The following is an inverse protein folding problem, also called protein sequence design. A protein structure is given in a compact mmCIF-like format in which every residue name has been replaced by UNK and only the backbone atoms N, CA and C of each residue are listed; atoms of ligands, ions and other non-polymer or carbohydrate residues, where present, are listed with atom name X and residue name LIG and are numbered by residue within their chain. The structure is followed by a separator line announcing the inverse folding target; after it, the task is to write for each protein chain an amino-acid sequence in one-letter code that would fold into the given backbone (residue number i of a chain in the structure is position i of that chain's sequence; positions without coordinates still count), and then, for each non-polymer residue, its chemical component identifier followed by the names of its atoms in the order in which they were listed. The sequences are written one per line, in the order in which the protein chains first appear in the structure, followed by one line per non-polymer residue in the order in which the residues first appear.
data_IF_374030105510
#
_entry.id   IF_374030105510
#
_cell.length_a   1.000
_cell.length_b   1.000
_cell.length_c   1.000
_cell.angle_alpha   90.00
_cell.angle_beta   90.00
_cell.angle_gamma   90.00
#
_symmetry.space_group_name_H-M   'P 1'
#
loop_
_entity.id
_entity.type
_entity.pdbx_description
1 polymer ?
#
# COMPACT_ATOMS: atom_id res chain seq x y z
N UNK A 1 4.36 18.37 7.46
CA UNK A 1 3.09 19.07 8.82
C UNK A 1 1.97 18.45 8.65
N UNK A 2 1.48 17.37 9.33
CA UNK A 2 0.53 16.65 9.53
C UNK A 2 -0.72 17.17 10.27
N UNK A 3 -1.72 17.13 10.00
CA UNK A 3 -2.61 17.45 10.86
C UNK A 3 -4.11 16.39 11.00
N UNK A 4 -3.95 15.72 12.51
CA UNK A 4 -4.75 14.53 13.01
C UNK A 4 -6.16 16.01 13.20
N UNK A 5 -7.57 15.68 12.56
CA UNK A 5 -8.44 16.53 13.62
C UNK A 5 -9.38 15.64 14.18
N UNK A 6 -9.66 15.72 15.03
CA UNK A 6 -11.09 15.11 15.96
C UNK A 6 -12.00 15.27 15.40
N UNK A 7 -12.33 16.45 15.30
CA UNK A 7 -13.72 16.88 14.72
C UNK A 7 -13.45 17.81 13.70
N UNK A 8 -13.80 17.90 12.26
CA UNK A 8 -13.61 18.14 11.16
C UNK A 8 -14.81 18.78 11.10
N UNK A 9 -14.86 20.16 10.68
CA UNK A 9 -15.75 21.05 9.98
C UNK A 9 -16.60 20.43 8.88
N UNK A 10 -18.29 19.93 8.88
CA UNK A 10 -18.39 19.61 7.65
C UNK A 10 -18.07 20.64 6.44
N UNK A 11 -17.97 21.76 6.76
CA UNK A 11 -17.54 23.29 5.72
C UNK A 11 -16.12 22.71 5.17
N UNK A 12 -15.25 22.93 5.95
CA UNK A 12 -14.13 22.42 5.26
C UNK A 12 -13.96 20.57 4.64
N UNK A 13 -14.48 19.34 4.47
CA UNK A 13 -14.76 18.56 4.26
C UNK A 13 -15.51 19.00 3.04
N UNK A 14 -16.53 19.34 2.62
CA UNK A 14 -16.97 19.92 1.61
C UNK A 14 -16.25 20.73 0.63
N UNK A 15 -15.57 21.47 1.40
CA UNK A 15 -14.64 22.20 0.26
C UNK A 15 -13.16 21.49 -0.30
N UNK A 16 -12.36 20.29 0.83
CA UNK A 16 -11.65 19.37 -0.17
C UNK A 16 -12.26 18.44 -1.03
N UNK A 17 -13.51 18.47 -1.01
CA UNK A 17 -14.35 17.18 -2.06
C UNK A 17 -14.51 18.03 -3.01
N UNK A 18 -14.47 19.48 -2.81
CA UNK A 18 -14.92 20.46 -4.20
C UNK A 18 -13.74 20.71 -4.91
N UNK A 19 -12.57 20.14 -4.25
CA UNK A 19 -11.55 20.72 -5.06
C UNK A 19 -10.75 19.43 -5.07
N UNK A 20 -11.06 18.43 -4.49
CA UNK A 20 -10.51 16.89 -5.28
C UNK A 20 -9.47 16.47 -4.72
N UNK A 21 -9.48 17.06 -3.00
CA UNK A 21 -8.09 17.12 -2.40
C UNK A 21 -8.38 15.91 -1.44
N UNK A 22 -9.48 15.56 -1.15
CA UNK A 22 -10.16 14.17 -0.39
C UNK A 22 -10.12 12.96 -0.56
N UNK A 23 -9.37 12.50 -1.79
CA UNK A 23 -9.31 11.29 -2.75
C UNK A 23 -8.41 10.66 -1.84
N UNK A 24 -7.34 10.82 -1.40
CA UNK A 24 -6.16 10.33 -0.39
C UNK A 24 -6.19 9.98 0.81
N UNK A 25 -7.72 11.41 1.42
CA UNK A 25 -8.01 11.04 3.36
C UNK A 25 -7.98 9.51 3.60
N UNK A 26 -7.50 9.42 4.41
CA UNK A 26 -8.18 8.04 5.13
C UNK A 26 -9.18 8.98 6.57
N UNK A 27 -9.76 7.68 6.84
CA UNK A 27 -10.85 7.98 8.35
C UNK A 27 -9.99 6.45 9.21
N UNK A 28 -9.69 6.57 10.24
CA UNK A 28 -9.39 6.00 11.11
C UNK A 28 -9.98 5.93 12.33
N UNK A 29 -10.94 5.11 12.72
CA UNK A 29 -11.98 4.80 13.71
C UNK A 29 -12.99 6.14 14.05
N UNK A 30 -12.91 6.88 13.27
CA UNK A 30 -13.85 7.94 12.90
C UNK A 30 -13.07 9.29 12.98
N UNK A 31 -11.84 9.31 13.26
CA UNK A 31 -10.75 10.43 12.85
C UNK A 31 -10.73 10.59 11.62
N UNK A 32 -10.33 11.66 10.82
CA UNK A 32 -9.95 11.78 9.53
C UNK A 32 -8.15 12.53 9.65
N UNK A 33 -7.75 11.55 8.72
CA UNK A 33 -6.06 11.62 8.54
C UNK A 33 -6.15 12.47 6.82
N UNK A 34 -5.28 13.83 6.81
CA UNK A 34 -5.60 14.19 5.91
C UNK A 34 -4.20 14.07 5.37
N UNK A 35 -4.05 13.38 3.86
CA UNK A 35 -3.18 13.25 3.50
C UNK A 35 -2.66 13.75 2.22
N UNK A 36 -1.29 14.74 2.96
CA UNK A 36 -0.97 15.63 1.33
C UNK A 36 -0.66 15.20 0.25
N UNK A 37 -0.89 16.17 -1.30
CA UNK A 37 -0.20 15.61 -2.29
C UNK A 37 0.99 14.70 -2.03
N UNK A 38 1.69 13.52 -2.77
CA UNK A 38 2.69 12.66 -3.20
C UNK A 38 3.34 13.72 -3.95
N UNK A 39 4.86 13.37 -3.85
CA UNK A 39 6.04 13.70 -4.07
C UNK A 39 5.91 13.10 -5.83
N UNK A 40 6.80 13.44 -6.87
CA UNK A 40 6.43 13.20 -8.29
C UNK A 40 7.43 12.07 -8.32
N UNK A 41 8.22 11.70 -7.06
CA UNK A 41 9.64 10.66 -7.02
C UNK A 41 8.54 9.48 -6.38
N UNK A 42 7.77 9.66 -5.65
CA UNK A 42 6.70 8.75 -4.97
C UNK A 42 5.89 7.99 -6.07
N UNK A 43 5.15 8.65 -7.08
CA UNK A 43 4.08 8.70 -7.90
C UNK A 43 4.99 7.93 -9.10
N UNK A 44 5.75 8.48 -9.19
CA UNK A 44 6.65 7.42 -10.32
C UNK A 44 6.94 6.24 -10.39
N UNK A 45 7.86 5.76 -8.89
CA UNK A 45 7.79 4.15 -8.87
C UNK A 45 6.73 3.58 -7.89
N UNK A 46 5.58 4.16 -7.43
CA UNK A 46 4.44 3.47 -7.55
C UNK A 46 3.59 3.22 -9.08
N UNK A 47 3.91 3.86 -9.81
CA UNK A 47 3.44 3.80 -11.32
C UNK A 47 4.65 2.04 -11.81
N UNK A 48 5.67 2.87 -11.35
CA UNK A 48 6.77 1.68 -12.00
C UNK A 48 6.08 0.26 -11.06
N UNK A 49 6.23 0.15 -10.05
CA UNK A 49 5.62 -1.00 -9.47
C UNK A 49 4.38 -1.71 -10.03
N UNK A 50 3.10 -1.04 -10.16
CA UNK A 50 1.55 -1.25 -10.80
C UNK A 50 2.11 -1.85 -12.06
N UNK A 51 3.04 -1.16 -12.89
CA UNK A 51 3.34 -1.72 -14.25
C UNK A 51 3.87 -2.95 -14.04
N UNK A 52 5.15 -3.32 -13.20
CA UNK A 52 5.76 -4.13 -13.07
C UNK A 52 5.45 -5.57 -12.50
N UNK A 53 4.22 -5.16 -11.96
CA UNK A 53 3.77 -6.41 -11.07
C UNK A 53 2.09 -6.88 -11.30
N UNK A 54 1.59 -5.82 -12.24
CA UNK A 54 0.39 -6.32 -12.27
C UNK A 54 0.13 -7.63 -13.27
N UNK A 55 1.06 -7.91 -14.48
CA UNK A 55 0.98 -8.88 -15.02
C UNK A 55 0.93 -10.22 -14.12
N UNK A 56 1.70 -10.50 -13.10
CA UNK A 56 2.00 -11.56 -11.61
C UNK A 56 0.63 -11.18 -11.34
N UNK A 57 0.32 -10.36 -10.43
CA UNK A 57 -1.51 -10.25 -9.98
C UNK A 57 -1.91 -10.91 -10.84
N UNK A 58 -2.21 -10.63 -12.08
CA UNK A 58 -3.47 -11.27 -13.06
C UNK A 58 -3.19 -12.51 -13.47
N UNK A 59 -2.25 -13.46 -12.99
CA UNK A 59 -1.43 -14.72 -13.53
C UNK A 59 -2.53 -15.38 -12.31
N UNK A 60 -2.37 -14.65 -11.08
CA UNK A 60 -2.78 -15.32 -9.95
C UNK A 60 -4.05 -14.84 -9.62
N UNK A 61 -4.57 -14.60 -10.60
CA UNK A 61 -6.53 -14.10 -10.28
C UNK A 61 -6.54 -13.49 -9.26
N UNK A 62 -5.57 -11.62 -8.93
CA UNK A 62 -5.93 -11.29 -8.41
C UNK A 62 -5.93 -9.89 -9.38
N UNK A 63 -6.74 -8.52 -8.67
CA UNK A 63 -6.74 -6.91 -9.46
C UNK A 63 -6.24 -6.34 -8.43
N UNK A 64 -4.90 -5.89 -9.80
CA UNK A 64 -4.13 -4.33 -9.05
C UNK A 64 -4.55 -3.25 -9.42
N UNK A 65 -4.88 -2.58 -7.86
CA UNK A 65 -5.22 -1.19 -8.18
C UNK A 65 -4.82 -0.06 -7.47
N UNK A 66 -4.53 0.42 -7.78
CA UNK A 66 -3.69 2.40 -7.47
C UNK A 66 -4.47 2.83 -6.33
N UNK A 67 -4.33 3.88 -5.42
CA UNK A 67 -4.63 4.47 -4.42
C UNK A 67 -6.33 3.98 -4.19
N UNK A 68 -6.40 3.26 -4.18
CA UNK A 68 -7.95 2.39 -3.89
C UNK A 68 -7.98 2.11 -2.14
N UNK A 69 -9.47 2.93 -1.70
CA UNK A 69 -9.79 3.22 -0.38
C UNK A 69 -10.09 1.55 -0.23
N UNK A 70 -9.39 1.09 0.90
CA UNK A 70 -9.60 -0.43 1.77
C UNK A 70 -10.18 -0.26 2.93
N UNK A 71 -11.52 -0.86 2.71
CA UNK A 71 -12.54 -0.33 4.22
C UNK A 71 -12.71 -1.55 5.01
N UNK A 72 -13.12 -1.60 6.19
CA UNK A 72 -12.87 -2.03 7.43
C UNK A 72 -14.79 -2.03 7.91
N UNK A 73 -15.02 -0.47 7.38
CA UNK A 73 -16.38 0.42 7.99
C UNK A 73 -16.97 1.56 7.06
N UNK A 74 -17.46 2.30 7.49
CA UNK A 74 -17.82 3.82 6.84
C UNK A 74 -17.12 4.41 7.57
N UNK A 75 -17.05 4.65 8.54
CA UNK A 75 -15.98 4.83 9.32
C UNK A 75 -14.20 4.90 9.77
N UNK A 76 -14.04 4.05 8.81
CA UNK A 76 -12.55 3.25 9.28
C UNK A 76 -12.27 2.68 7.74
N UNK A 77 -11.32 3.49 7.07
CA UNK A 77 -10.52 2.42 5.89
C UNK A 77 -8.87 3.43 5.60
N UNK A 78 -8.34 2.99 5.13
CA UNK A 78 -7.15 3.54 4.45
C UNK A 78 -6.87 3.36 2.89
N UNK A 79 -5.96 4.02 2.57
CA UNK A 79 -5.76 4.49 1.03
C UNK A 79 -4.49 3.59 0.50
N UNK A 80 -3.85 2.66 0.78
CA UNK A 80 -2.95 2.37 0.34
C UNK A 80 -2.32 2.60 -0.83
N UNK A 81 -1.00 2.95 -1.26
CA UNK A 81 -0.91 3.31 -2.78
C UNK A 81 -1.01 2.40 -3.54
N UNK A 82 -0.64 0.62 -3.12
CA UNK A 82 -0.92 0.08 -4.31
C UNK A 82 -1.86 -1.59 -3.09
N UNK A 83 -2.95 -2.03 -4.26
CA UNK A 83 -3.77 -2.87 -3.65
C UNK A 83 -3.69 -4.31 -4.21
N UNK A 84 -3.65 -5.40 -4.47
CA UNK A 84 -3.71 -6.55 -4.38
C UNK A 84 -5.00 -7.52 -4.27
N UNK A 85 -6.13 -7.82 -5.02
CA UNK A 85 -7.27 -8.13 -4.35
C UNK A 85 -7.79 -9.35 -5.05
N UNK A 86 -8.85 -9.56 -4.46
CA UNK A 86 -9.80 -10.41 -5.55
C UNK A 86 -10.92 -9.71 -5.87
N UNK A 87 -11.14 -9.98 -7.25
CA UNK A 87 -12.00 -9.14 -8.38
C UNK A 87 -12.93 -8.84 -7.45
N UNK A 88 -14.12 -10.40 -6.11
CA UNK A 88 -15.10 -10.17 -5.74
C UNK A 88 -15.06 -9.11 -4.72
N UNK A 89 -13.69 -8.71 -4.17
CA UNK A 89 -13.48 -7.71 -2.79
C UNK A 89 -13.84 -6.03 -3.77
N UNK A 90 -13.76 -5.93 -4.87
CA UNK A 90 -13.83 -4.64 -5.36
C UNK A 90 -15.17 -3.78 -5.48
N UNK A 91 -15.51 -3.29 -5.38
CA UNK A 91 -16.50 -2.27 -5.63
C UNK A 91 -16.13 -0.61 -6.08
N UNK A 92 -18.19 -0.09 -6.08
CA UNK A 92 -17.52 1.40 -7.09
C UNK A 92 -17.04 2.22 -5.76
N UNK A 93 -17.22 1.52 -4.56
CA UNK A 93 -16.47 2.57 -3.24
C UNK A 93 -15.78 1.98 -3.32
N UNK A 94 -15.11 0.69 -3.55
CA UNK A 94 -13.04 0.42 -2.99
C UNK A 94 -13.22 -0.63 -2.52
N UNK A 95 -12.35 -1.59 -2.16
CA UNK A 95 -11.97 -2.60 -1.93
C UNK A 95 -12.23 -2.81 -0.01
N UNK A 96 -12.82 -4.77 -0.09
CA UNK A 96 -13.14 -4.39 1.67
C UNK A 96 -12.35 -6.14 1.74
N UNK A 97 -10.75 -6.17 1.27
CA UNK A 97 -9.91 -6.46 1.67
C UNK A 97 -8.96 -6.96 0.65
N UNK A 98 -7.51 -7.56 0.40
CA UNK A 98 -6.84 -7.30 -0.04
C UNK A 98 -5.43 -8.76 0.50
N UNK A 99 -5.10 -9.68 -0.44
CA UNK A 99 -4.11 -10.36 -0.76
C UNK A 99 -2.93 -9.67 -0.03
N UNK A 100 -2.82 -8.30 -0.45
CA UNK A 100 -1.33 -7.75 -0.59
C UNK A 100 -1.55 -6.10 -0.41
N UNK A 101 -1.17 -5.45 0.08
CA UNK A 101 -0.75 -4.38 0.23
C UNK A 101 0.61 -3.69 -0.04
N UNK A 102 0.83 -2.54 -1.00
CA UNK A 102 2.25 -1.39 -0.94
C UNK A 102 2.00 -0.31 -0.32
N UNK A 103 2.71 -0.20 0.31
CA UNK A 103 3.13 1.19 0.77
C UNK A 103 4.30 2.06 0.50
N UNK A 104 4.60 3.23 0.08
CA UNK A 104 5.40 3.54 -0.42
C UNK A 104 5.74 4.58 0.63
N UNK A 105 6.60 4.99 1.45
CA UNK A 105 7.35 5.35 2.52
C UNK A 105 8.01 6.49 2.55
N UNK A 106 7.38 7.49 2.95
CA UNK A 106 7.48 8.75 3.02
C UNK A 106 8.49 9.22 4.38
N UNK A 107 9.08 10.10 4.62
CA UNK A 107 9.74 10.29 5.98
C UNK A 107 8.71 11.20 7.02
N UNK A 108 8.46 10.49 7.59
CA UNK A 108 7.33 10.68 9.12
C UNK A 108 6.09 10.24 8.79
N UNK A 109 5.91 9.99 7.69
CA UNK A 109 4.48 9.03 7.78
C UNK A 109 3.89 8.07 8.59
N UNK A 110 2.57 7.70 8.63
CA UNK A 110 2.06 6.62 9.45
C UNK A 110 2.11 5.03 9.01
N UNK A 111 2.85 4.53 8.14
CA UNK A 111 2.94 3.75 7.25
C UNK A 111 2.94 2.50 8.11
N UNK A 112 3.49 2.20 9.41
CA UNK A 112 3.63 1.47 9.93
C UNK A 112 2.64 1.40 11.30
N UNK A 113 1.61 2.43 11.51
CA UNK A 113 0.81 2.72 12.54
C UNK A 113 -0.55 2.09 11.63
N UNK A 114 -0.15 1.75 10.48
CA UNK A 114 -1.42 0.67 9.74
C UNK A 114 -1.57 -0.23 9.79
N UNK A 115 -0.75 -1.25 10.30
CA UNK A 115 -0.31 -2.69 10.20
C UNK A 115 -1.44 -3.48 10.94
N UNK A 116 -1.84 -2.78 12.48
CA UNK A 116 -3.24 -3.64 12.90
C UNK A 116 -4.22 -3.13 11.83
N UNK A 117 -4.50 -2.59 11.48
CA UNK A 117 -5.60 -2.65 10.13
C UNK A 117 -5.33 -3.47 9.24
N UNK A 118 -4.42 -3.72 8.70
CA UNK A 118 -4.41 -4.49 7.47
C UNK A 118 -4.47 -5.73 8.00
N UNK A 119 -3.94 -6.31 9.59
CA UNK A 119 -3.83 -7.58 9.90
C UNK A 119 -5.49 -7.88 10.22
N UNK A 120 -5.83 -6.86 10.72
CA UNK A 120 -7.73 -7.37 10.98
C UNK A 120 -8.09 -7.64 9.71
N UNK A 121 -8.05 -6.83 8.42
CA UNK A 121 -8.57 -7.10 7.17
C UNK A 121 -8.32 -8.38 6.68
N UNK A 122 -7.06 -9.37 7.24
CA UNK A 122 -6.78 -10.53 6.47
C UNK A 122 -5.60 -10.40 5.35
N UNK A 123 -5.01 -8.97 5.69
CA UNK A 123 -3.93 -8.99 4.66
C UNK A 123 -3.02 -9.74 4.62
N UNK A 124 -2.46 -10.96 3.80
CA UNK A 124 -1.94 -11.56 3.81
C UNK A 124 -0.17 -11.58 3.70
N UNK A 125 0.34 -10.19 3.18
CA UNK A 125 1.10 -10.01 3.12
C UNK A 125 1.53 -7.55 2.91
N UNK A 126 2.09 -7.46 3.54
CA UNK A 126 2.20 -5.68 3.29
C UNK A 126 3.60 -5.51 2.77
N UNK A 127 4.12 -5.28 1.54
CA UNK A 127 5.24 -4.42 1.33
C UNK A 127 5.36 -3.47 1.42
N UNK A 128 6.61 -3.15 1.82
CA UNK A 128 6.41 -1.29 2.09
C UNK A 128 8.11 -1.14 1.08
N UNK A 129 7.93 -0.22 0.57
CA UNK A 129 9.00 0.46 -0.30
C UNK A 129 9.31 2.04 -0.20
N UNK A 130 10.92 2.37 0.40
CA UNK A 130 11.05 3.37 0.20
C UNK A 130 11.73 4.49 -0.99
N UNK A 131 10.83 5.23 -1.46
CA UNK A 131 11.26 6.17 -2.44
C UNK A 131 12.79 6.74 -2.71
N UNK A 132 13.59 6.57 -1.59
CA UNK A 132 14.77 7.90 -1.54
C UNK A 132 16.15 6.36 -2.13
N UNK A 133 16.02 5.40 -1.15
CA UNK A 133 17.07 4.63 -1.88
C UNK A 133 16.70 3.01 -1.92
N UNK A 134 15.26 2.65 -2.39
CA UNK A 134 14.59 1.90 -2.96
C UNK A 134 14.65 0.30 -1.93
N UNK A 135 15.18 0.72 -0.76
CA UNK A 135 14.66 -0.39 -0.07
C UNK A 135 13.39 -0.89 0.34
N UNK A 136 13.36 -1.83 0.85
CA UNK A 136 12.45 -2.74 0.94
C UNK A 136 12.20 -3.52 2.37
N UNK A 137 10.65 -3.15 2.71
CA UNK A 137 10.54 -4.68 3.75
C UNK A 137 9.32 -5.14 3.77
N UNK A 138 9.29 -6.20 4.13
CA UNK A 138 8.03 -7.14 3.87
C UNK A 138 7.35 -7.23 5.26
N UNK A 139 6.15 -7.61 5.68
CA UNK A 139 5.54 -7.62 6.87
C UNK A 139 4.80 -8.89 5.99
N UNK A 140 4.48 -10.08 6.77
CA UNK A 140 3.58 -11.36 6.65
C UNK A 140 2.40 -11.58 8.05
N UNK A 141 1.53 -12.21 7.81
CA UNK A 141 0.65 -12.08 8.40
C UNK A 141 0.24 -13.34 9.23
N UNK A 142 0.75 -13.49 10.50
CA UNK A 142 1.18 -14.74 11.34
C UNK A 142 0.00 -14.69 12.66
N UNK A 143 -0.88 -15.55 13.09
CA UNK A 143 -1.56 -15.30 13.99
C UNK A 143 -2.59 -13.90 13.82
N UNK A 144 -3.02 -13.33 13.36
CA UNK A 144 -3.61 -12.15 13.25
C UNK A 144 -2.79 -10.74 13.17
N UNK A 145 -1.35 -10.92 12.73
CA UNK A 145 -0.51 -9.57 13.11
C UNK A 145 0.16 -9.62 11.95
N UNK A 146 0.60 -8.63 11.36
CA UNK A 146 1.50 -8.35 10.21
C UNK A 146 2.79 -8.30 10.90
N UNK A 147 3.89 -9.39 10.67
CA UNK A 147 4.91 -9.19 11.70
C UNK A 147 6.12 -9.19 9.99
N UNK A 148 7.14 -8.44 10.69
CA UNK A 148 8.65 -8.63 9.89
C UNK A 148 8.97 -9.68 9.33
N UNK A 149 9.36 -10.32 8.00
CA UNK A 149 10.12 -10.85 7.44
C UNK A 149 11.74 -10.53 7.14
N UNK A 150 12.56 -11.41 7.55
CA UNK A 150 13.54 -11.34 7.48
C UNK A 150 14.12 -11.93 6.52
N UNK A 151 15.42 -10.78 5.61
CA UNK A 151 15.75 -11.08 4.73
C UNK A 151 16.38 -12.76 4.23
N UNK A 152 16.55 -12.60 3.38
CA UNK A 152 17.24 -14.33 3.31
C UNK A 152 18.68 -13.90 2.83
N UNK A 153 19.74 -14.97 2.75
CA UNK A 153 21.34 -15.00 2.75
C UNK A 153 21.92 -13.93 1.70
N UNK A 154 21.13 -13.69 1.07
CA UNK A 154 21.54 -12.86 -0.08
C UNK A 154 21.01 -11.44 0.22
N UNK A 155 20.28 -11.21 1.10
CA UNK A 155 19.69 -9.78 1.83
C UNK A 155 18.21 -9.54 0.96
N UNK A 156 17.61 -10.30 0.16
CA UNK A 156 16.26 -10.35 -0.32
C UNK A 156 15.70 -10.42 0.28
N UNK A 157 13.96 -10.14 -0.08
CA UNK A 157 12.26 -10.35 0.76
C UNK A 157 12.22 -11.30 -0.49
N UNK A 158 11.08 -12.10 -0.19
CA UNK A 158 10.26 -12.76 -1.05
C UNK A 158 8.61 -12.61 -0.42
N UNK A 159 8.04 -12.35 -1.30
CA UNK A 159 6.58 -12.24 -1.26
C UNK A 159 5.96 -13.99 -1.72
N UNK A 160 5.37 -14.16 -1.19
CA UNK A 160 4.69 -15.30 -1.56
C UNK A 160 3.47 -15.06 -2.18
N UNK A 161 3.00 -13.72 -1.68
CA UNK A 161 1.55 -13.92 -2.15
C UNK A 161 1.98 -13.44 -4.21
N UNK A 162 2.64 -12.40 -4.36
CA UNK A 162 3.08 -12.17 -5.91
C UNK A 162 4.04 -13.51 -6.34
N UNK A 163 4.87 -14.30 -5.61
CA UNK A 163 5.85 -15.14 -6.08
C UNK A 163 7.36 -13.55 -6.45
N UNK A 164 7.28 -12.76 -5.89
CA UNK A 164 8.64 -11.76 -6.01
C UNK A 164 9.49 -12.19 -5.13
N UNK A 165 10.94 -12.19 -5.49
CA UNK A 165 11.61 -11.98 -5.31
C UNK A 165 12.13 -10.11 -5.09
N UNK A 166 12.14 -9.44 -4.14
CA UNK A 166 13.11 -8.28 -3.96
C UNK A 166 14.10 -8.02 -3.72
N UNK A 167 14.93 -7.04 -3.96
CA UNK A 167 16.59 -6.77 -3.65
C UNK A 167 16.64 -5.90 -3.93
N UNK A 168 17.38 -4.77 -3.33
CA UNK A 168 17.96 -3.40 -3.30
C UNK A 168 19.59 -3.63 -3.88
N UNK A 169 19.91 -3.04 -4.95
CA UNK A 169 21.29 -2.56 -5.26
C UNK A 169 21.60 -1.51 -5.59
N UNK A 170 22.65 -0.76 -5.87
CA UNK A 170 22.98 0.47 -6.17
C UNK A 170 22.42 1.28 -7.54
N UNK A 171 22.27 0.53 -8.19
CA UNK A 171 21.33 0.59 -9.61
C UNK A 171 20.02 0.81 -9.16
N UNK A 172 19.14 0.31 -8.37
CA UNK A 172 17.60 0.23 -8.28
C UNK A 172 17.34 -0.56 -7.24
N UNK A 173 15.52 -0.99 -7.26
CA UNK A 173 15.00 -1.94 -6.68
C UNK A 173 14.91 -3.10 -8.12
N UNK A 174 15.89 -4.30 -7.34
CA UNK A 174 15.35 -5.23 -8.50
C UNK A 174 14.52 -6.20 -7.94
N UNK A 175 13.36 -6.61 -8.82
CA UNK A 175 12.70 -7.81 -8.65
C UNK A 175 12.56 -8.81 -9.88
N UNK A 176 12.51 -9.95 -9.16
CA UNK A 176 12.55 -10.86 -9.72
C UNK A 176 11.26 -12.35 -9.67
N UNK A 177 11.38 -12.98 -10.45
CA UNK A 177 9.97 -13.67 -10.28
C UNK A 177 10.16 -15.27 -11.87
N UNK A 178 9.28 -16.08 -11.57
CA UNK A 178 9.45 -17.19 -12.57
C UNK A 178 9.19 -16.37 -14.35
N UNK A 179 10.42 -16.47 -14.70
CA UNK A 179 9.83 -16.05 -15.75
C UNK A 179 10.71 -14.51 -16.35
N UNK A 180 10.96 -13.59 -15.24
CA UNK A 180 10.94 -12.71 -15.87
C UNK A 180 11.77 -11.90 -14.52
N UNK A 181 12.37 -10.28 -14.57
CA UNK A 181 12.80 -9.21 -13.51
C UNK A 181 12.33 -8.44 -14.41
N UNK A 182 12.50 -6.97 -13.37
CA UNK A 182 12.20 -5.90 -13.88
C UNK A 182 13.41 -4.53 -12.64
N UNK A 183 13.58 -3.63 -13.03
CA UNK A 183 14.69 -3.32 -12.14
C UNK A 183 14.27 -1.48 -12.01
N UNK A 184 13.62 -1.15 -10.85
CA UNK A 184 12.83 -0.06 -10.61
C UNK A 184 13.61 0.86 -10.16
#
# INVERSE_FOLDING_TARGET
MRGVLVEVPEQMLAERRRLGLDGRDEMWDGVVHMVPPASGRHQRLGSELLVALSPLAKRLGTVPSYETGLFRGADDYRVPDLIFCRAEHVSDRGAEGADLVVELRSPGDETYAKLDFYAALGVREMLVVHPGDRTVELFRLVEARLLPVSPDAEGGLRSDVLGVHCTTHDDGLHLSWDGGSATL
#
